data_IF_259967076701
#
_entry.id   IF_259967076701
#
_cell.length_a   1.000
_cell.length_b   1.000
_cell.length_c   1.000
_cell.angle_alpha   90.00
_cell.angle_beta   90.00
_cell.angle_gamma   90.00
#
_symmetry.space_group_name_H-M   'P 1'
#
loop_
_entity.id
_entity.type
_entity.pdbx_description
1 polymer ?
#
# COMPACT_ATOMS: atom_id res chain seq x y z
N UNK A 1 -8.03 39.11 -27.39
CA UNK A 1 -8.77 38.14 -26.39
C UNK A 1 -8.13 37.14 -26.10
N UNK A 2 -7.21 37.29 -24.66
CA UNK A 2 -6.58 36.00 -24.10
C UNK A 2 -7.28 35.12 -23.60
N UNK A 3 -7.53 33.81 -23.81
CA UNK A 3 -7.84 32.50 -23.70
C UNK A 3 -7.40 32.13 -22.41
N UNK A 4 -7.90 32.13 -21.47
CA UNK A 4 -7.13 31.52 -19.77
C UNK A 4 -7.07 30.41 -19.91
N UNK A 5 -6.07 29.48 -19.94
CA UNK A 5 -5.84 28.37 -19.77
C UNK A 5 -6.42 27.74 -18.36
N UNK A 6 -7.32 26.80 -18.93
CA UNK A 6 -7.61 25.67 -17.34
C UNK A 6 -7.12 25.25 -17.01
N UNK A 7 -5.85 25.67 -16.09
CA UNK A 7 -4.63 25.17 -15.18
C UNK A 7 -5.67 24.15 -14.23
N UNK A 8 -5.35 22.68 -14.66
CA UNK A 8 -6.21 21.57 -14.12
C UNK A 8 -5.05 21.64 -12.84
N UNK A 9 -5.87 21.69 -11.77
CA UNK A 9 -5.22 21.52 -10.27
C UNK A 9 -4.77 20.22 -10.38
N UNK A 10 -4.23 19.37 -10.75
CA UNK A 10 -3.96 18.15 -10.11
C UNK A 10 -3.97 17.94 -8.62
N UNK A 11 -5.01 17.72 -8.12
CA UNK A 11 -5.37 17.66 -6.54
C UNK A 11 -4.59 17.17 -5.56
N UNK A 12 -3.78 16.18 -6.23
CA UNK A 12 -2.59 15.48 -5.69
C UNK A 12 -1.21 15.13 -6.20
N UNK A 13 -0.34 15.34 -5.73
CA UNK A 13 1.35 15.36 -6.00
C UNK A 13 1.72 13.83 -5.98
N UNK A 14 2.34 13.45 -7.30
CA UNK A 14 2.70 12.00 -7.20
C UNK A 14 2.70 11.33 -5.96
N UNK A 15 3.89 11.92 -5.28
CA UNK A 15 4.25 11.51 -3.98
C UNK A 15 3.29 11.51 -2.86
N UNK A 16 2.28 12.21 -2.43
CA UNK A 16 1.09 12.19 -2.02
C UNK A 16 -0.15 10.77 -2.53
N UNK A 17 0.26 10.84 -3.66
CA UNK A 17 -0.70 9.41 -3.94
C UNK A 17 0.02 8.36 -3.89
N UNK A 18 1.43 7.92 -4.06
CA UNK A 18 2.67 7.13 -3.35
C UNK A 18 2.26 6.68 -2.01
N UNK A 19 2.11 7.66 -1.18
CA UNK A 19 1.44 7.23 0.21
C UNK A 19 0.18 6.68 0.17
N UNK A 20 -0.51 8.19 -0.08
CA UNK A 20 -2.36 7.87 0.67
C UNK A 20 -2.64 6.19 -0.05
N UNK A 21 -2.25 6.04 -1.28
CA UNK A 21 -3.20 4.80 -1.69
C UNK A 21 -2.91 3.55 -1.54
N UNK A 22 -1.82 3.46 -0.98
CA UNK A 22 -1.03 1.80 -0.73
C UNK A 22 -2.03 1.89 1.14
N UNK A 23 -1.77 3.03 1.77
CA UNK A 23 -2.22 3.47 3.12
C UNK A 23 -3.75 2.82 2.77
N UNK A 24 -4.61 4.01 2.12
CA UNK A 24 -6.16 3.50 2.17
C UNK A 24 -6.60 2.30 1.38
N UNK A 25 -5.66 1.63 0.74
CA UNK A 25 -6.06 0.14 0.56
C UNK A 25 -6.00 -0.73 1.36
N UNK A 26 -4.73 -0.55 2.42
CA UNK A 26 -4.55 -1.56 3.13
C UNK A 26 -5.35 -1.30 4.68
N UNK A 27 -5.96 -0.26 5.06
CA UNK A 27 -6.66 -0.03 5.79
C UNK A 27 -7.97 -0.33 5.70
N UNK A 28 -8.54 -0.22 4.32
CA UNK A 28 -9.94 -0.75 3.79
C UNK A 28 -9.83 -2.07 4.08
N UNK A 29 -8.53 -3.32 3.25
CA UNK A 29 -8.28 -4.29 3.60
C UNK A 29 -8.25 -4.95 4.65
N UNK A 30 -8.07 -4.45 5.35
CA UNK A 30 -7.50 -4.90 6.92
C UNK A 30 -8.92 -4.68 7.76
N UNK A 31 -9.68 -3.74 7.27
CA UNK A 31 -10.95 -3.06 8.53
C UNK A 31 -11.98 -3.85 7.90
N UNK A 32 -12.32 -4.13 6.19
CA UNK A 32 -13.61 -4.23 5.89
C UNK A 32 -13.20 -5.46 4.96
N UNK A 33 -12.13 -5.83 4.71
CA UNK A 33 -12.42 -6.99 3.08
C UNK A 33 -11.96 -8.72 4.33
N UNK A 34 -10.90 -8.34 5.38
CA UNK A 34 -10.22 -9.23 6.15
C UNK A 34 -11.30 -10.03 6.92
N UNK A 35 -12.15 -8.79 7.79
CA UNK A 35 -13.31 -9.78 8.79
C UNK A 35 -14.36 -10.39 7.99
N UNK A 36 -14.81 -9.68 6.93
CA UNK A 36 -15.74 -10.15 5.55
C UNK A 36 -15.09 -11.74 5.28
N UNK A 37 -14.05 -11.46 4.46
CA UNK A 37 -13.21 -13.19 4.68
C UNK A 37 -13.46 -13.86 5.44
N UNK A 38 -12.92 -13.66 6.42
CA UNK A 38 -12.40 -14.79 8.18
C UNK A 38 -14.22 -15.17 8.17
N UNK A 39 -15.12 -14.23 8.30
CA UNK A 39 -16.22 -14.66 8.72
C UNK A 39 -16.93 -15.58 7.60
N UNK A 40 -16.72 -15.82 6.36
CA UNK A 40 -17.45 -16.17 5.35
C UNK A 40 -16.33 -17.75 5.57
N UNK A 41 -15.22 -17.85 5.95
CA UNK A 41 -14.41 -19.09 6.09
C UNK A 41 -14.87 -19.90 7.40
N UNK A 42 -15.67 -19.06 7.97
CA UNK A 42 -15.43 -19.45 9.54
C UNK A 42 -14.33 -19.30 10.28
N UNK A 43 -13.36 -18.12 10.19
CA UNK A 43 -12.12 -17.91 11.18
C UNK A 43 -12.52 -17.37 11.93
N UNK A 44 -11.74 -17.96 13.40
CA UNK A 44 -11.91 -17.46 14.68
C UNK A 44 -10.56 -16.32 15.07
N UNK A 45 -11.32 -15.15 15.08
CA UNK A 45 -10.23 -14.10 15.36
C UNK A 45 -9.87 -14.41 16.74
N UNK A 46 -8.07 -14.46 16.74
CA UNK A 46 -7.24 -14.15 17.37
C UNK A 46 -6.71 -12.67 17.88
N UNK A 47 -6.83 -11.76 19.09
CA UNK A 47 -6.23 -11.05 19.65
C UNK A 47 -5.35 -11.20 20.72
N UNK A 48 -4.17 -10.66 20.45
CA UNK A 48 -2.81 -11.03 21.18
C UNK A 48 -2.63 -9.35 21.22
N UNK A 49 -2.25 -9.17 22.58
CA UNK A 49 -1.68 -8.01 23.20
C UNK A 49 -2.28 -7.53 24.60
N UNK A 50 -1.45 -6.99 25.01
CA UNK A 50 -2.21 -6.17 26.18
C UNK A 50 -1.67 -4.69 26.39
N UNK A 51 -1.37 -4.28 25.42
CA UNK A 51 -0.52 -3.40 25.04
C UNK A 51 -0.75 -1.94 24.95
N UNK A 52 -0.59 -0.92 24.60
CA UNK A 52 -0.40 1.07 24.83
C UNK A 52 -0.82 1.18 23.54
N UNK A 53 -0.31 0.34 22.84
CA UNK A 53 -0.54 0.47 21.05
C UNK A 53 -1.72 -0.10 20.10
N UNK A 54 -2.63 -0.86 20.98
CA UNK A 54 -3.64 -1.49 20.50
C UNK A 54 -3.42 -2.97 20.50
N UNK A 55 -4.80 -3.69 20.40
CA UNK A 55 -4.60 -5.51 20.76
C UNK A 55 -4.35 -5.61 18.53
N UNK A 56 -2.72 -6.57 18.73
CA UNK A 56 -2.76 -7.22 16.99
C UNK A 56 -3.96 -8.32 17.25
N UNK A 57 -4.22 -8.43 15.77
CA UNK A 57 -5.23 -9.27 15.48
C UNK A 57 -4.48 -9.86 14.05
N UNK A 58 -5.69 -11.83 14.44
CA UNK A 58 -5.11 -11.95 13.21
C UNK A 58 -6.54 -13.23 13.13
N UNK A 59 -6.05 -14.35 11.83
CA UNK A 59 -7.76 -14.94 11.84
C UNK A 59 -6.87 -16.69 12.18
N UNK A 60 -7.46 -17.63 12.59
CA UNK A 60 -6.88 -18.81 12.60
C UNK A 60 -8.41 -19.71 12.20
N UNK A 61 -7.87 -20.67 11.05
CA UNK A 61 -8.86 -21.73 10.52
C UNK A 61 -8.14 -23.03 11.21
N UNK A 62 -9.53 -23.91 11.04
CA UNK A 62 -9.08 -25.79 11.09
C UNK A 62 -8.20 -25.87 9.95
N UNK A 63 -7.87 -27.47 10.32
CA UNK A 63 -6.93 -28.05 8.77
C UNK A 63 -7.67 -27.71 7.39
N UNK A 64 -8.70 -28.22 7.17
CA UNK A 64 -9.82 -28.68 6.11
C UNK A 64 -9.92 -27.25 5.38
N UNK A 65 -10.72 -25.97 6.16
CA UNK A 65 -10.54 -24.72 5.75
C UNK A 65 -9.02 -24.29 5.11
N UNK A 66 -7.88 -24.75 5.48
CA UNK A 66 -6.62 -24.59 5.19
C UNK A 66 -5.90 -25.21 4.16
N UNK A 67 -6.25 -26.36 3.77
CA UNK A 67 -5.86 -26.94 2.93
C UNK A 67 -7.07 -26.58 1.50
N UNK A 68 -8.35 -26.28 1.72
CA UNK A 68 -9.21 -25.61 0.74
C UNK A 68 -8.95 -24.22 0.18
N UNK A 69 -8.64 -23.76 0.90
CA UNK A 69 -7.73 -21.88 1.13
C UNK A 69 -6.57 -21.45 1.45
N UNK A 70 -5.55 -22.07 0.99
CA UNK A 70 -4.26 -22.21 1.39
C UNK A 70 -3.80 -20.77 1.28
N UNK A 71 -4.13 -19.78 0.15
CA UNK A 71 -3.37 -18.32 -0.13
C UNK A 71 -5.10 -17.46 1.04
N UNK A 72 -5.78 -17.95 0.88
CA UNK A 72 -6.82 -17.20 1.35
C UNK A 72 -6.62 -17.20 3.07
N UNK A 73 -6.27 -18.50 3.61
CA UNK A 73 -6.08 -18.84 5.16
C UNK A 73 -5.17 -18.30 5.37
N UNK A 74 -3.84 -17.80 4.49
CA UNK A 74 -2.27 -17.18 4.75
C UNK A 74 -2.41 -16.35 4.90
N UNK A 75 -3.01 -15.53 3.97
CA UNK A 75 -3.31 -13.77 4.05
C UNK A 75 -3.54 -13.55 5.30
N UNK A 76 -5.17 -13.98 5.45
CA UNK A 76 -6.02 -14.38 6.97
C UNK A 76 -5.31 -14.38 7.87
N UNK A 77 -4.28 -15.31 8.21
CA UNK A 77 -3.66 -15.44 9.29
C UNK A 77 -2.29 -14.69 9.61
N UNK A 78 -1.90 -13.62 8.71
CA UNK A 78 -0.82 -12.63 9.05
C UNK A 78 -1.17 -11.60 9.81
N UNK A 79 -0.32 -11.44 10.99
CA UNK A 79 -0.95 -10.21 11.76
C UNK A 79 -1.17 -8.85 11.11
N UNK A 80 -2.00 -8.09 11.56
CA UNK A 80 -2.40 -6.94 11.13
C UNK A 80 -0.97 -6.05 11.33
N UNK A 81 -0.26 -6.27 12.54
CA UNK A 81 1.14 -5.54 12.67
C UNK A 81 2.15 -5.83 11.41
N UNK A 82 1.91 -7.27 10.93
CA UNK A 82 2.79 -7.46 9.62
C UNK A 82 2.30 -6.53 8.20
N UNK A 83 1.01 -6.56 8.40
CA UNK A 83 0.45 -5.63 6.65
C UNK A 83 0.62 -4.48 6.67
N UNK A 84 0.92 -3.98 8.02
CA UNK A 84 0.97 -2.45 8.42
C UNK A 84 2.45 -2.06 8.08
N UNK A 85 3.56 -2.97 8.17
CA UNK A 85 4.95 -3.07 7.95
C UNK A 85 5.16 -3.42 6.30
N UNK A 86 4.35 -4.43 5.80
CA UNK A 86 4.87 -4.73 4.33
C UNK A 86 3.99 -3.41 3.66
N UNK A 87 3.02 -2.41 4.14
CA UNK A 87 2.70 -1.62 3.52
C UNK A 87 3.54 -0.16 3.60
N UNK A 88 4.10 0.13 4.71
CA UNK A 88 5.47 0.57 4.60
C UNK A 88 6.50 0.51 4.01
N UNK A 89 6.77 -0.59 3.30
CA UNK A 89 8.05 -1.31 2.68
C UNK A 89 7.35 -0.59 1.55
N UNK A 90 5.87 -1.04 0.86
CA UNK A 90 5.68 -0.69 -0.65
C UNK A 90 5.91 0.62 -1.00
N UNK A 91 5.57 1.44 0.43
CA UNK A 91 5.40 2.84 -0.17
C UNK A 91 7.17 3.61 -0.01
N UNK A 92 8.16 2.95 0.67
CA UNK A 92 8.91 3.68 1.06
C UNK A 92 9.51 2.95 -0.48
N UNK A 93 9.54 1.93 -1.38
CA UNK A 93 10.12 1.28 -2.47
C UNK A 93 9.44 2.42 -3.39
N UNK A 94 8.01 2.61 -3.49
CA UNK A 94 7.21 3.93 -4.40
C UNK A 94 7.84 5.04 -4.25
N UNK A 95 8.16 5.69 -3.46
CA UNK A 95 8.96 6.98 -3.36
C UNK A 95 10.59 6.86 -4.02
N UNK A 96 11.40 5.85 -3.47
CA UNK A 96 12.96 5.85 -3.51
C UNK A 96 12.66 5.67 -5.62
N UNK A 97 11.68 4.79 -5.88
CA UNK A 97 11.39 4.43 -7.48
C UNK A 97 11.23 5.12 -8.10
N UNK A 98 9.96 6.16 -7.70
CA UNK A 98 9.70 7.10 -8.42
C UNK A 98 10.92 8.56 -8.11
N UNK A 99 11.58 8.69 -7.12
CA UNK A 99 13.00 9.59 -7.03
C UNK A 99 14.34 9.13 -8.08
N UNK A 100 14.47 7.73 -8.41
CA UNK A 100 15.36 7.62 -9.04
C UNK A 100 14.75 7.22 -10.23
N UNK A 101 14.00 7.24 -10.56
CA UNK A 101 13.05 7.51 -12.12
C UNK A 101 13.31 9.41 -12.53
N UNK A 102 12.80 9.94 -11.97
CA UNK A 102 13.04 11.31 -12.10
C UNK A 102 14.42 11.34 -12.22
N UNK A 103 15.00 11.01 -11.24
CA UNK A 103 16.57 11.45 -11.27
C UNK A 103 17.25 11.35 -12.71
N UNK A 104 16.96 9.88 -13.48
CA UNK A 104 17.42 9.18 -14.30
C UNK A 104 17.09 10.20 -15.95
N UNK A 105 16.15 10.45 -15.55
CA UNK A 105 15.23 11.13 -16.99
C UNK A 105 15.34 12.95 -16.84
N UNK A 106 15.70 13.17 -15.47
CA UNK A 106 16.51 14.66 -15.80
C UNK A 106 18.34 14.68 -15.93
N UNK A 107 18.52 13.28 -16.35
CA UNK A 107 20.05 13.60 -16.56
C UNK A 107 20.02 13.47 -18.31
N UNK A 108 19.18 12.55 -18.75
CA UNK A 108 19.05 11.92 -19.93
C UNK A 108 18.01 13.62 -20.48
N UNK A 109 17.30 14.14 -20.18
CA UNK A 109 16.60 15.06 -20.84
C UNK A 109 17.52 16.54 -20.95
N UNK A 110 18.79 16.45 -20.22
CA UNK A 110 19.70 17.71 -20.62
C UNK A 110 20.07 18.04 -22.02
N UNK A 111 19.76 18.88 -22.87
CA UNK A 111 20.27 18.82 -23.87
C UNK A 111 21.89 19.71 -23.71
N UNK A 112 22.44 18.60 -24.65
CA UNK A 112 24.22 19.03 -24.61
C UNK A 112 23.73 20.25 -25.58
N UNK A 113 24.39 21.32 -24.54
CA UNK A 113 24.49 22.85 -25.09
C UNK A 113 25.65 22.92 -26.25
N UNK A 114 24.57 22.63 -27.26
CA UNK A 114 25.53 23.10 -28.23
C UNK A 114 26.33 24.41 -28.04
N UNK A 115 27.88 23.58 -28.54
CA UNK A 115 29.12 24.89 -28.07
C UNK A 115 28.61 25.79 -29.34
N UNK A 116 28.07 26.92 -28.70
CA UNK A 116 28.24 27.91 -29.66
C UNK A 116 29.36 28.88 -29.88
N UNK A 117 30.32 28.43 -31.17
CA UNK A 117 31.62 28.79 -31.43
C UNK A 117 33.08 28.41 -30.70
#
# INVERSE_FOLDING_TARGET
MTVPSLRRKVLFSAPTAAVVVPLFMCTALNALLRPWLAERLGGTLVLFGNAVRGPDRWWSFDAATRADHPVLTGFLSTSDGALAMMTFALIALLLIGGWAFARIHRRLAKPRSRPDY
#
